data_IF_612685823626
#
_entry.id   IF_612685823626
#
_cell.length_a   1.000
_cell.length_b   1.000
_cell.length_c   1.000
_cell.angle_alpha   90.00
_cell.angle_beta   90.00
_cell.angle_gamma   90.00
#
_symmetry.space_group_name_H-M   'P 1'
#
loop_
_entity.id
_entity.type
_entity.pdbx_description
1 polymer ?
#
# COMPACT_ATOMS: atom_id res chain seq x y z
N UNK A 1 -35.93 33.88 30.08
CA UNK A 1 -34.56 33.89 29.79
C UNK A 1 -34.10 32.62 29.98
N UNK A 2 -33.25 31.65 29.08
CA UNK A 2 -32.73 30.26 29.70
C UNK A 2 -31.52 30.37 29.38
N UNK A 3 -30.30 30.68 30.54
CA UNK A 3 -29.33 30.52 29.89
C UNK A 3 -28.46 29.37 29.71
N UNK A 4 -28.37 29.03 28.30
CA UNK A 4 -27.42 28.04 27.66
C UNK A 4 -25.97 27.78 28.06
N UNK A 5 -25.65 27.09 28.50
CA UNK A 5 -24.31 26.65 29.26
C UNK A 5 -23.63 25.89 27.77
N UNK A 6 -22.82 26.43 27.16
CA UNK A 6 -22.06 25.92 25.82
C UNK A 6 -20.58 25.09 26.97
N UNK A 7 -20.65 23.74 26.65
CA UNK A 7 -19.43 22.95 27.44
C UNK A 7 -18.88 22.61 26.05
N UNK A 8 -17.65 23.49 26.21
CA UNK A 8 -16.17 22.61 25.15
C UNK A 8 -15.51 22.10 25.57
N UNK A 9 -16.40 20.46 24.55
CA UNK A 9 -15.21 19.24 24.66
C UNK A 9 -14.46 19.57 23.97
N UNK A 10 -12.85 19.57 24.17
CA UNK A 10 -11.72 19.68 23.51
C UNK A 10 -11.37 17.84 23.99
N UNK A 11 -11.46 17.30 22.58
CA UNK A 11 -11.03 16.11 22.03
C UNK A 11 -9.48 16.52 21.61
N UNK A 12 -8.32 15.99 22.65
CA UNK A 12 -7.37 15.59 22.01
C UNK A 12 -6.49 14.24 21.68
N UNK A 13 -7.43 13.99 20.51
CA UNK A 13 -6.71 12.75 19.71
C UNK A 13 -5.07 12.91 20.11
N UNK A 14 -4.44 12.25 20.59
CA UNK A 14 -3.14 11.45 20.43
C UNK A 14 -2.75 10.46 19.62
N UNK A 15 -3.00 10.97 17.89
CA UNK A 15 -2.13 10.28 16.86
C UNK A 15 -0.95 9.90 17.28
N UNK A 16 -0.41 8.68 17.46
CA UNK A 16 1.07 8.13 17.99
C UNK A 16 1.30 7.69 16.21
N UNK A 17 1.70 9.36 15.25
CA UNK A 17 2.51 9.02 13.79
C UNK A 17 4.00 8.41 14.26
N UNK A 18 3.86 6.89 14.45
CA UNK A 18 5.21 6.39 14.20
C UNK A 18 5.57 6.40 12.47
N UNK A 19 6.37 6.89 11.98
CA UNK A 19 7.02 7.02 10.87
C UNK A 19 6.85 5.45 10.23
N UNK A 20 7.06 5.36 9.12
CA UNK A 20 7.76 4.17 8.77
C UNK A 20 9.14 4.43 8.48
N UNK A 21 10.38 4.09 9.62
CA UNK A 21 11.38 4.23 9.15
C UNK A 21 11.40 2.86 8.36
N UNK A 22 11.77 3.08 7.25
CA UNK A 22 12.08 1.34 6.28
C UNK A 22 13.81 0.99 7.25
N UNK A 23 14.18 1.68 8.44
CA UNK A 23 15.35 1.09 9.40
C UNK A 23 14.87 -0.21 9.35
N UNK A 24 15.97 -1.36 9.30
CA UNK A 24 15.85 -2.32 9.79
C UNK A 24 15.73 -2.67 11.00
N UNK A 25 14.20 -2.65 11.90
CA UNK A 25 13.86 -3.14 12.93
C UNK A 25 14.27 -4.84 12.69
N UNK A 26 15.28 -5.60 13.67
CA UNK A 26 15.76 -6.87 13.36
C UNK A 26 15.12 -7.86 12.64
N UNK A 27 15.79 -8.84 11.81
CA UNK A 27 15.02 -9.72 11.20
C UNK A 27 14.70 -10.50 11.79
N UNK A 28 13.02 -10.31 11.25
CA UNK A 28 12.02 -11.51 12.11
C UNK A 28 12.19 -12.80 11.73
N UNK A 29 12.68 -13.66 12.86
CA UNK A 29 13.15 -14.74 13.41
C UNK A 29 12.66 -15.89 12.31
N UNK A 30 11.14 -15.21 12.02
CA UNK A 30 10.33 -15.82 11.23
C UNK A 30 10.06 -15.44 9.18
N UNK A 31 10.94 -14.22 9.30
CA UNK A 31 11.59 -13.56 8.17
C UNK A 31 12.69 -13.99 7.85
N UNK A 32 13.32 -14.63 7.55
CA UNK A 32 14.44 -14.94 6.39
C UNK A 32 13.94 -13.52 5.30
N UNK A 33 14.48 -12.73 5.19
CA UNK A 33 14.14 -11.71 3.94
C UNK A 33 14.81 -12.65 3.21
N UNK A 34 13.38 -12.88 2.37
CA UNK A 34 13.92 -13.48 0.83
C UNK A 34 14.63 -12.24 0.59
N UNK A 35 15.99 -12.04 -0.36
CA UNK A 35 16.29 -11.05 -0.91
C UNK A 35 15.07 -10.39 -2.46
N UNK A 36 13.91 -9.86 -2.04
CA UNK A 36 13.38 -9.45 -2.47
C UNK A 36 12.84 -8.92 -3.79
N UNK A 37 13.77 -8.22 -3.93
CA UNK A 37 14.38 -7.78 -5.23
C UNK A 37 15.69 -8.33 -5.97
N UNK A 38 16.45 -9.94 -5.90
CA UNK A 38 17.33 -9.83 -6.04
C UNK A 38 16.97 -10.96 -7.62
N UNK A 39 15.84 -11.69 -7.50
CA UNK A 39 15.43 -12.34 -8.47
C UNK A 39 14.88 -11.18 -9.90
N UNK A 40 15.70 -10.78 -10.88
CA UNK A 40 14.96 -9.48 -11.83
C UNK A 40 13.71 -10.31 -11.99
N UNK A 41 12.91 -9.61 -12.38
CA UNK A 41 11.60 -9.99 -13.06
C UNK A 41 11.38 -10.67 -14.23
N UNK A 42 11.02 -11.95 -14.60
CA UNK A 42 10.95 -12.48 -15.72
C UNK A 42 10.04 -11.45 -16.02
N UNK A 43 10.03 -10.20 -17.22
CA UNK A 43 9.13 -9.77 -17.18
C UNK A 43 8.05 -10.24 -18.23
N UNK A 44 6.90 -10.53 -17.41
CA UNK A 44 6.05 -11.53 -18.04
C UNK A 44 4.83 -10.58 -19.32
N UNK A 45 5.30 -11.13 -20.32
CA UNK A 45 4.91 -10.45 -21.18
C UNK A 45 3.30 -9.87 -21.66
N UNK A 46 2.44 -10.77 -20.32
CA UNK A 46 1.31 -10.75 -20.57
C UNK A 46 0.95 -9.39 -19.26
N UNK A 47 -0.05 -8.39 -19.73
CA UNK A 47 -0.42 -7.60 -19.20
C UNK A 47 -1.11 -7.95 -18.35
N UNK A 48 -1.92 -8.85 -18.18
CA UNK A 48 -3.35 -9.54 -17.44
C UNK A 48 -2.33 -9.92 -16.14
N UNK A 49 -1.71 -9.95 -15.81
CA UNK A 49 -1.12 -10.45 -14.62
C UNK A 49 -1.34 -9.55 -13.55
N UNK A 50 -0.97 -8.18 -13.91
CA UNK A 50 -0.99 -7.07 -12.81
C UNK A 50 -3.08 -7.09 -12.73
N UNK A 51 -3.68 -7.35 -13.09
CA UNK A 51 -5.04 -6.68 -13.26
C UNK A 51 -6.07 -7.91 -12.32
N UNK A 52 -5.89 -7.06 -11.50
CA UNK A 52 -7.12 -8.28 -10.43
C UNK A 52 -8.82 -8.19 -10.97
N UNK A 53 -9.18 -9.15 -10.92
CA UNK A 53 -10.66 -9.23 -11.51
C UNK A 53 -11.25 -10.23 -9.87
N UNK A 54 -12.42 -9.98 -10.22
CA UNK A 54 -13.56 -10.46 -9.31
C UNK A 54 -13.24 -11.86 -9.30
N UNK A 55 -13.21 -12.65 -10.53
CA UNK A 55 -12.94 -13.78 -10.50
C UNK A 55 -11.37 -14.40 -9.51
N UNK A 56 -10.73 -13.50 -9.52
CA UNK A 56 -9.33 -13.96 -8.68
C UNK A 56 -9.61 -14.28 -7.73
N UNK A 57 -9.94 -12.87 -6.91
CA UNK A 57 -10.55 -13.55 -5.67
C UNK A 57 -11.22 -14.41 -5.33
N UNK A 58 -11.79 -15.51 -5.98
CA UNK A 58 -12.42 -16.43 -5.52
C UNK A 58 -11.63 -17.82 -5.11
N UNK A 59 -10.86 -17.78 -6.13
CA UNK A 59 -9.39 -19.12 -6.14
C UNK A 59 -8.42 -18.61 -5.42
N UNK A 60 -8.28 -19.02 -3.79
CA UNK A 60 -6.64 -18.37 -3.20
C UNK A 60 -5.78 -18.56 -3.94
N UNK A 61 -5.31 -20.18 -4.69
CA UNK A 61 -4.11 -20.37 -5.28
C UNK A 61 -3.85 -19.25 -6.39
N UNK A 62 -4.97 -19.17 -7.32
CA UNK A 62 -4.76 -17.95 -8.23
C UNK A 62 -4.40 -16.89 -7.93
N UNK A 63 -5.14 -16.12 -6.51
CA UNK A 63 -4.45 -15.05 -5.87
C UNK A 63 -3.40 -14.62 -5.54
N UNK A 64 -3.07 -15.74 -5.11
CA UNK A 64 -1.37 -15.89 -4.42
C UNK A 64 -0.48 -15.64 -5.72
N UNK A 65 -1.06 -16.41 -6.77
CA UNK A 65 -0.48 -16.57 -7.87
C UNK A 65 -0.39 -14.89 -8.46
N UNK A 66 -1.01 -14.26 -8.63
CA UNK A 66 -0.91 -12.65 -8.82
C UNK A 66 -0.46 -11.85 -8.50
N UNK A 67 -0.91 -11.92 -7.01
CA UNK A 67 -0.17 -11.22 -6.20
C UNK A 67 1.27 -11.65 -5.72
N UNK A 68 1.83 -12.69 -5.97
CA UNK A 68 3.30 -12.53 -6.41
C UNK A 68 4.12 -12.25 -7.43
N UNK A 69 3.50 -11.95 -9.12
CA UNK A 69 3.29 -11.35 -9.91
C UNK A 69 3.25 -9.44 -9.76
N UNK A 70 2.27 -9.39 -8.74
CA UNK A 70 1.82 -8.14 -8.30
C UNK A 70 3.34 -7.66 -7.52
N UNK A 71 4.73 -8.27 -7.11
CA UNK A 71 5.65 -7.62 -5.90
C UNK A 71 6.40 -5.99 -7.00
N UNK A 72 6.87 -5.19 -5.85
CA UNK A 72 7.41 -4.25 -6.35
C UNK A 72 8.37 -3.87 -5.42
N UNK A 73 9.19 -3.73 -6.28
CA UNK A 73 10.87 -3.55 -5.60
C UNK A 73 11.17 -2.30 -5.46
N UNK A 74 11.10 -1.31 -3.84
CA UNK A 74 11.16 -0.41 -3.31
C UNK A 74 12.48 0.30 -3.67
N UNK A 75 13.00 1.28 -3.65
CA UNK A 75 14.19 1.88 -3.73
C UNK A 75 15.07 1.91 -2.39
N UNK A 76 16.36 2.14 -2.09
CA UNK A 76 16.66 2.23 -0.82
C UNK A 76 16.19 4.03 -0.50
N UNK A 77 15.78 3.85 1.04
CA UNK A 77 15.73 2.61 2.35
C UNK A 77 15.21 1.07 2.18
N UNK A 78 14.22 1.26 1.70
CA UNK A 78 12.86 0.68 1.93
C UNK A 78 12.97 -0.90 0.54
N UNK A 79 14.36 -1.09 0.48
CA UNK A 79 14.23 -2.35 -0.45
C UNK A 79 13.39 -3.69 0.65
N UNK A 80 13.89 -3.50 1.56
CA UNK A 80 13.07 -4.91 2.49
C UNK A 80 11.93 -4.78 2.95
N UNK A 81 11.07 -3.67 2.07
CA UNK A 81 9.85 -3.72 2.85
C UNK A 81 8.99 -4.26 1.67
N UNK A 82 7.85 -5.43 2.11
CA UNK A 82 7.10 -6.26 1.24
C UNK A 82 5.73 -5.06 0.62
N UNK A 83 6.10 -4.77 -1.03
CA UNK A 83 4.82 -4.09 -1.53
C UNK A 83 4.99 -4.34 -2.76
N UNK A 84 2.95 -4.24 -3.27
CA UNK A 84 2.74 -4.86 -4.58
C UNK A 84 1.96 -3.73 -5.28
N UNK A 85 1.65 -3.75 -6.38
CA UNK A 85 1.12 -2.55 -7.07
C UNK A 85 0.03 -3.52 -8.23
N UNK A 86 -0.65 -2.96 -8.96
CA UNK A 86 -1.56 -3.58 -10.22
C UNK A 86 -2.88 -2.74 -10.10
N UNK A 87 -3.54 -3.27 -10.58
CA UNK A 87 -4.92 -2.40 -11.15
C UNK A 87 -6.03 -3.48 -10.71
N UNK A 88 -6.93 -3.20 -10.34
CA UNK A 88 -8.33 -3.57 -9.91
C UNK A 88 -9.40 -3.12 -10.94
N UNK A 89 -9.84 -4.51 -11.48
CA UNK A 89 -11.09 -3.96 -12.66
C UNK A 89 -12.37 -4.17 -11.55
N UNK A 90 -12.52 -2.71 -11.80
CA UNK A 90 -14.02 -2.22 -10.87
C UNK A 90 -15.48 -2.33 -11.66
N UNK A 91 -15.31 -2.84 -13.10
CA UNK A 91 -16.29 -3.06 -13.59
C UNK A 91 -16.96 -4.24 -13.87
N UNK A 92 -18.66 -4.04 -13.53
CA UNK A 92 -18.99 -5.98 -13.70
C UNK A 92 -19.74 -5.43 -14.35
N UNK A 93 -19.93 -4.85 -15.98
CA UNK A 93 -20.78 -5.04 -16.96
C UNK A 93 -19.70 -4.65 -18.68
N UNK A 94 -18.24 -5.07 -18.82
CA UNK A 94 -17.71 -4.90 -19.55
C UNK A 94 -16.88 -3.69 -20.33
N UNK A 95 -16.77 -2.41 -19.10
CA UNK A 95 -15.54 -1.36 -19.78
C UNK A 95 -14.65 -1.48 -19.22
N UNK A 96 -13.44 -0.81 -19.44
CA UNK A 96 -12.25 -0.90 -19.22
C UNK A 96 -12.12 0.10 -18.00
N UNK A 97 -12.44 -0.21 -17.24
CA UNK A 97 -12.31 0.75 -16.12
C UNK A 97 -11.44 -0.17 -14.72
N UNK A 98 -9.99 1.00 -14.45
CA UNK A 98 -9.15 0.11 -13.41
C UNK A 98 -9.06 0.74 -12.28
N UNK A 99 -8.78 0.86 -11.71
CA UNK A 99 -8.29 1.46 -10.47
C UNK A 99 -6.59 0.76 -9.74
N UNK A 100 -5.71 1.79 -10.12
CA UNK A 100 -4.64 1.48 -9.81
C UNK A 100 -3.95 1.70 -8.03
N UNK A 101 -3.33 0.86 -7.89
CA UNK A 101 -3.11 0.49 -6.47
C UNK A 101 -1.88 0.67 -5.81
N UNK A 102 -1.08 0.78 -4.75
CA UNK A 102 0.12 0.57 -4.21
C UNK A 102 0.04 0.44 -3.07
N UNK A 103 0.19 -0.70 -2.32
CA UNK A 103 0.10 -1.38 -1.15
C UNK A 103 1.40 -1.68 -0.66
N UNK A 104 1.90 -0.82 0.58
CA UNK A 104 2.75 -1.20 1.39
C UNK A 104 2.81 -2.06 2.57
N UNK A 105 3.18 -3.30 2.54
CA UNK A 105 3.01 -4.31 4.26
C UNK A 105 3.78 -3.30 5.44
N UNK A 106 2.96 -3.39 6.61
CA UNK A 106 3.84 -2.91 7.56
C UNK A 106 4.89 -4.05 7.71
N UNK A 107 5.98 -3.76 8.14
CA UNK A 107 7.43 -3.95 8.63
C UNK A 107 7.01 -4.95 9.92
N UNK A 108 7.58 -5.85 10.84
CA UNK A 108 7.49 -6.64 11.71
C UNK A 108 6.05 -7.92 11.44
N UNK A 109 5.25 -7.83 12.42
CA UNK A 109 3.80 -8.67 12.95
C UNK A 109 2.67 -7.98 11.90
N UNK A 110 2.87 -7.62 10.71
CA UNK A 110 1.93 -7.17 9.76
C UNK A 110 0.04 -8.54 10.14
N UNK A 111 0.34 -8.91 10.09
CA UNK A 111 -1.08 -9.58 10.46
C UNK A 111 -1.31 -9.24 11.78
N UNK A 112 -0.86 -8.75 13.00
CA UNK A 112 -1.83 -7.90 13.76
C UNK A 112 -1.65 -6.17 13.76
N UNK A 113 -1.15 -5.46 12.75
CA UNK A 113 -1.23 -4.52 12.46
C UNK A 113 -2.60 -3.95 11.64
N UNK A 114 -3.82 -2.57 11.61
CA UNK A 114 -5.02 -2.58 10.75
C UNK A 114 -4.38 -2.44 9.32
N UNK A 115 -5.20 -2.19 8.43
CA UNK A 115 -5.03 -1.80 7.03
C UNK A 115 -5.45 -0.53 6.80
N UNK A 116 -4.79 -0.16 6.50
CA UNK A 116 -4.64 2.02 5.98
C UNK A 116 -5.48 2.10 4.54
N UNK A 117 -6.24 2.55 3.88
CA UNK A 117 -6.35 2.74 3.13
C UNK A 117 -6.11 4.38 2.58
N UNK A 118 -5.74 4.94 2.23
CA UNK A 118 -5.36 6.53 1.83
C UNK A 118 -5.75 7.08 0.12
N UNK A 119 -6.64 8.11 0.38
CA UNK A 119 -7.45 8.22 -0.46
C UNK A 119 -6.78 9.90 -0.29
N UNK A 120 -6.54 10.09 -1.47
CA UNK A 120 -5.99 11.86 -1.98
C UNK A 120 -7.60 12.27 -1.90
N UNK A 121 -7.84 13.62 -1.69
CA UNK A 121 -8.88 15.26 -1.93
C UNK A 121 -8.22 15.08 -3.25
N UNK A 122 -9.53 16.42 -3.46
CA UNK A 122 -9.82 17.21 -4.90
C UNK A 122 -10.79 16.68 -5.21
N UNK A 123 -11.31 16.96 -7.20
CA UNK A 123 -11.28 15.77 -7.41
C UNK A 123 -9.67 15.32 -8.51
N UNK A 124 -9.32 14.35 -8.89
CA UNK A 124 -8.66 13.95 -9.71
C UNK A 124 -7.36 13.60 -9.14
N UNK A 125 -6.92 14.32 -8.27
CA UNK A 125 -5.40 14.03 -7.37
C UNK A 125 -5.36 12.62 -7.81
N UNK A 126 -3.91 12.31 -8.07
CA UNK A 126 -3.63 11.11 -7.76
C UNK A 126 -3.26 10.48 -5.96
N UNK A 127 -3.47 9.36 -5.90
CA UNK A 127 -3.20 9.20 -4.14
C UNK A 127 -1.74 8.79 -4.12
N UNK A 128 -0.93 8.41 -4.60
CA UNK A 128 0.29 8.63 -5.00
C UNK A 128 1.69 10.16 -4.48
N UNK A 129 0.81 11.05 -4.62
CA UNK A 129 1.32 12.17 -3.83
C UNK A 129 0.99 11.63 -2.25
N UNK A 130 0.51 11.81 -1.48
CA UNK A 130 0.31 11.42 -0.43
C UNK A 130 1.14 9.93 0.13
N UNK A 131 1.65 8.58 -1.06
CA UNK A 131 2.72 8.22 -0.80
C UNK A 131 3.94 8.53 -0.73
N UNK A 132 4.12 9.96 -1.54
CA UNK A 132 5.27 10.40 -2.04
C UNK A 132 5.71 11.37 -1.18
N UNK A 133 4.71 12.37 -0.46
CA UNK A 133 4.56 13.85 -0.36
C UNK A 133 4.10 13.98 1.28
N UNK A 134 3.46 12.89 1.70
CA UNK A 134 3.04 13.05 3.50
C UNK A 134 3.59 12.25 4.11
N UNK A 135 2.84 10.81 3.64
CA UNK A 135 2.67 9.77 4.86
C UNK A 135 3.34 8.55 4.20
N UNK A 136 3.70 8.17 3.54
CA UNK A 136 4.32 7.35 2.66
C UNK A 136 5.50 7.06 3.06
N UNK A 137 6.26 5.63 3.18
CA UNK A 137 7.10 5.38 3.34
C UNK A 137 8.64 5.79 2.68
N UNK A 138 8.30 6.53 1.25
CA UNK A 138 9.37 7.17 0.32
C UNK A 138 9.01 8.80 0.22
N UNK A 139 10.27 9.18 -0.50
CA UNK A 139 10.07 10.48 -0.54
C UNK A 139 10.78 10.58 -2.03
N UNK A 140 10.51 11.67 -2.89
CA UNK A 140 11.26 11.80 -4.49
C UNK A 140 12.17 13.41 -4.09
N UNK A 141 13.19 12.74 -4.57
CA UNK A 141 14.30 13.60 -4.65
C UNK A 141 13.97 14.66 -5.54
N UNK A 142 15.25 15.46 -5.42
CA UNK A 142 15.18 16.49 -6.77
C UNK A 142 15.82 15.60 -8.25
N UNK A 143 16.41 14.52 -8.59
CA UNK A 143 17.06 13.73 -9.20
C UNK A 143 15.78 12.63 -9.73
N UNK A 144 14.89 13.12 -8.97
CA UNK A 144 13.62 11.56 -9.42
C UNK A 144 14.49 9.78 -8.42
#
# INVERSE_FOLDING_TARGET
>A
MNNVTVRTVILVIFVSFRAVNCDVETPDPQNTAPQYCADERKQSDDLGDLIFTQRDFRIKEKLEEKRNKSRVCLPQPCENVEAYSGFINVDRHGNSSFLFFLHVKSQGNASNKPLLLWLQGGPGKSSLFGQFLENGPLGIAANG
#
